data_IF_828728645001
#
_entry.id   IF_828728645001
#
_cell.length_a   1.000
_cell.length_b   1.000
_cell.length_c   1.000
_cell.angle_alpha   90.00
_cell.angle_beta   90.00
_cell.angle_gamma   90.00
#
_symmetry.space_group_name_H-M   'P 1'
#
loop_
_entity.id
_entity.type
_entity.pdbx_description
1 polymer ?
#
# COMPACT_ATOMS: atom_id res chain seq x y z
N UNK A 1 -2.79 -21.61 9.21
CA UNK A 1 -3.28 -20.61 9.10
C UNK A 1 -2.99 -19.30 8.08
N UNK A 2 -4.54 -18.80 8.14
CA UNK A 2 -4.36 -18.12 6.65
C UNK A 2 -3.93 -16.38 7.26
N UNK A 3 -2.93 -16.03 7.18
CA UNK A 3 -2.19 -14.77 7.82
C UNK A 3 -2.64 -13.57 6.40
N UNK A 4 -2.66 -12.50 6.64
CA UNK A 4 -3.19 -11.12 5.69
C UNK A 4 -1.60 -10.39 5.74
N UNK A 5 -1.84 -10.25 4.48
CA UNK A 5 -0.74 -9.29 4.39
C UNK A 5 -1.28 -7.76 3.55
N UNK A 6 -0.57 -6.99 3.17
CA UNK A 6 -0.98 -5.43 2.48
C UNK A 6 0.26 -4.96 1.74
N UNK A 7 -0.15 -4.37 0.74
CA UNK A 7 1.15 -3.95 -0.29
C UNK A 7 0.90 -4.58 -1.45
N UNK A 8 1.51 -4.25 -2.81
CA UNK A 8 1.92 -4.06 -4.15
C UNK A 8 0.56 -4.13 -5.32
N UNK A 9 0.54 -4.50 -6.28
CA UNK A 9 0.15 -3.51 -7.38
C UNK A 9 -1.64 -3.80 -7.32
N UNK A 10 -2.18 -4.70 -6.31
CA UNK A 10 -3.39 -5.69 -6.45
C UNK A 10 -3.85 -5.20 -4.95
N UNK A 11 -3.31 -3.95 -4.14
CA UNK A 11 -3.40 -3.52 -2.70
C UNK A 11 -3.11 -2.11 -2.51
N UNK A 12 -2.10 -1.67 -1.75
CA UNK A 12 -1.97 -0.15 -1.70
C UNK A 12 -0.48 0.02 -2.91
N UNK A 13 -0.43 0.49 -3.76
CA UNK A 13 0.25 0.15 -5.44
C UNK A 13 1.45 1.41 -4.61
N UNK A 14 1.28 2.11 -4.23
CA UNK A 14 2.18 3.00 -3.59
C UNK A 14 3.60 2.60 -2.52
N UNK A 15 3.39 0.84 -2.48
CA UNK A 15 3.87 0.54 -1.53
C UNK A 15 4.34 -0.89 -1.82
N UNK A 16 5.65 -1.94 -1.57
CA UNK A 16 5.58 -2.90 -2.09
C UNK A 16 5.09 -3.54 -1.36
N UNK A 17 4.97 -5.30 -2.02
CA UNK A 17 4.27 -6.43 -1.09
C UNK A 17 5.02 -7.02 -0.01
N UNK A 18 4.18 -6.77 1.25
CA UNK A 18 4.80 -6.99 2.41
C UNK A 18 5.62 -5.65 3.22
N UNK A 19 5.46 -4.45 3.08
CA UNK A 19 6.22 -3.51 3.49
C UNK A 19 5.71 -3.31 4.51
N UNK A 20 4.49 -3.42 4.74
CA UNK A 20 3.56 -2.80 5.99
C UNK A 20 2.12 -3.62 6.55
N UNK A 21 3.34 -3.34 8.09
CA UNK A 21 2.61 -4.15 9.26
C UNK A 21 2.69 -4.59 10.44
N UNK A 22 2.64 -5.38 10.81
CA UNK A 22 1.30 -4.92 12.11
C UNK A 22 1.18 -3.71 12.74
N UNK A 23 0.78 -2.61 12.59
CA UNK A 23 0.55 -1.36 13.20
C UNK A 23 1.91 -0.45 13.00
N UNK A 24 2.43 -0.42 13.77
CA UNK A 24 3.60 0.57 13.28
C UNK A 24 4.85 -0.29 13.91
N UNK A 25 4.92 -1.42 13.68
CA UNK A 25 6.14 -2.44 14.04
C UNK A 25 6.45 -2.35 12.29
N UNK A 26 7.89 -2.15 12.62
CA UNK A 26 8.65 -2.00 11.73
C UNK A 26 10.36 -2.81 12.37
N UNK A 27 10.57 -4.15 11.35
CA UNK A 27 11.80 -4.72 11.84
C UNK A 27 13.04 -3.87 11.39
N UNK A 28 14.04 -4.53 12.40
CA UNK A 28 14.99 -3.74 11.28
C UNK A 28 16.11 -4.25 10.38
N UNK A 29 16.79 -3.58 9.53
CA UNK A 29 16.88 -3.43 8.33
C UNK A 29 17.90 -4.90 8.08
N UNK A 30 17.77 -5.53 8.73
CA UNK A 30 18.55 -6.50 9.08
C UNK A 30 18.57 -7.98 9.31
N UNK A 31 17.09 -8.13 9.78
CA UNK A 31 16.47 -9.49 9.63
C UNK A 31 15.76 -9.68 8.38
N UNK A 32 16.34 -10.82 7.52
CA UNK A 32 15.75 -11.55 6.82
C UNK A 32 14.53 -12.11 6.72
N UNK A 33 14.21 -12.27 7.93
CA UNK A 33 12.70 -12.83 8.64
C UNK A 33 11.34 -12.26 8.30
N UNK A 34 12.29 -10.46 8.42
CA UNK A 34 11.51 -9.62 8.51
C UNK A 34 9.66 -9.53 8.21
N UNK A 35 9.87 -10.49 7.33
CA UNK A 35 8.47 -11.02 5.77
C UNK A 35 7.29 -11.95 6.58
N UNK A 36 8.11 -12.34 7.55
CA UNK A 36 6.88 -13.48 8.30
C UNK A 36 6.14 -12.74 9.45
N UNK A 37 6.73 -11.29 10.16
CA UNK A 37 6.10 -10.74 11.00
C UNK A 37 5.30 -9.72 10.98
N UNK A 38 5.37 -9.18 9.61
CA UNK A 38 3.84 -8.11 8.67
C UNK A 38 2.40 -8.86 9.04
N UNK A 39 2.45 -9.77 9.38
CA UNK A 39 1.36 -10.51 9.36
C UNK A 39 0.05 -10.65 10.86
N UNK A 40 -0.60 -10.40 10.38
CA UNK A 40 -1.75 -10.03 11.19
C UNK A 40 -3.45 -10.98 11.32
N UNK A 41 -4.04 -10.44 12.29
CA UNK A 41 -5.26 -11.14 12.05
C UNK A 41 -7.08 -10.14 11.66
N UNK A 42 -6.22 -8.83 11.60
CA UNK A 42 -7.30 -7.80 11.44
C UNK A 42 -6.43 -7.00 10.41
N UNK A 43 -7.01 -7.34 8.77
CA UNK A 43 -6.82 -6.59 7.45
C UNK A 43 -7.90 -5.17 6.71
N UNK A 44 -7.31 -3.44 6.95
CA UNK A 44 -8.23 -3.13 7.04
C UNK A 44 -7.91 -2.42 5.49
N UNK A 45 -8.31 -2.42 4.27
CA UNK A 45 -7.53 -1.78 3.37
C UNK A 45 -9.11 -0.72 2.54
N UNK A 46 -8.83 0.34 2.14
CA UNK A 46 -9.71 1.25 1.32
C UNK A 46 -8.94 1.81 -0.02
N UNK A 47 -10.05 1.56 -0.72
CA UNK A 47 -9.17 2.04 -2.43
C UNK A 47 -10.29 2.76 -2.81
N UNK A 48 -10.07 3.83 -3.69
CA UNK A 48 -10.75 5.01 -3.86
C UNK A 48 -9.85 5.57 -5.68
N UNK A 49 -10.46 5.46 -6.45
CA UNK A 49 -9.98 5.55 -7.68
C UNK A 49 -11.09 5.63 -8.25
N UNK A 50 -10.84 7.58 -8.95
CA UNK A 50 -11.51 8.23 -10.30
C UNK A 50 -11.12 8.17 -11.62
N UNK A 51 -11.70 7.81 -12.37
CA UNK A 51 -11.32 6.89 -13.80
C UNK A 51 -11.99 8.09 -14.55
N UNK A 52 -11.11 8.49 -15.48
CA UNK A 52 -11.93 9.36 -16.71
C UNK A 52 -11.30 9.48 -18.02
N UNK A 53 -11.93 9.38 -19.13
CA UNK A 53 -11.39 9.15 -20.34
C UNK A 53 -11.16 10.42 -20.97
N UNK A 54 -9.83 10.29 -21.55
CA UNK A 54 -8.55 10.81 -21.95
C UNK A 54 -9.48 11.37 -23.49
N UNK A 55 -8.83 10.25 -24.48
CA UNK A 55 -9.21 10.16 -25.86
C UNK A 55 -9.44 8.93 -26.33
N UNK A 56 -10.45 8.65 -26.90
CA UNK A 56 -10.71 7.62 -27.55
C UNK A 56 -11.07 6.61 -26.46
N UNK A 57 -9.79 5.41 -26.90
CA UNK A 57 -9.68 4.44 -25.97
C UNK A 57 -8.46 4.52 -24.82
N UNK A 58 -7.85 5.64 -24.59
CA UNK A 58 -6.80 6.01 -23.63
C UNK A 58 -7.88 6.73 -22.53
N UNK A 59 -8.08 5.63 -21.16
CA UNK A 59 -8.78 6.26 -19.90
C UNK A 59 -7.28 7.00 -19.36
N UNK A 60 -7.75 7.76 -18.34
CA UNK A 60 -6.74 8.18 -16.88
C UNK A 60 -7.54 7.74 -15.93
N UNK A 61 -6.75 7.40 -14.87
CA UNK A 61 -7.02 7.25 -13.06
C UNK A 61 -6.20 8.13 -12.49
N UNK A 62 -7.16 8.35 -11.58
CA UNK A 62 -6.27 9.16 -10.30
C UNK A 62 -6.76 8.11 -8.93
N UNK A 63 -6.13 7.58 -7.84
CA UNK A 63 -6.10 6.50 -7.00
C UNK A 63 -5.50 7.48 -5.82
N UNK A 64 -6.31 6.64 -4.33
CA UNK A 64 -5.50 6.40 -3.47
C UNK A 64 -5.94 5.24 -2.54
N UNK A 65 -5.26 4.46 -2.15
CA UNK A 65 -4.79 3.30 -1.58
C UNK A 65 -4.58 3.71 -0.08
N UNK A 66 -5.10 3.17 1.10
CA UNK A 66 -5.15 3.42 2.47
C UNK A 66 -5.38 1.72 3.08
N UNK A 67 -4.64 1.52 4.14
CA UNK A 67 -4.95 0.26 5.01
C UNK A 67 -3.51 0.06 5.33
N UNK A 68 -3.91 -1.26 6.69
CA UNK A 68 -3.21 -1.79 7.43
C UNK A 68 -3.34 -3.14 7.90
N UNK A 69 -2.34 -3.77 8.29
CA UNK A 69 -2.92 -5.18 9.40
C UNK A 69 -2.25 -5.08 10.41
N UNK A 70 -3.14 -5.39 11.65
CA UNK A 70 -3.00 -5.39 12.55
C UNK A 70 -3.23 -6.83 13.82
N UNK A 71 -2.81 -6.68 15.15
CA UNK A 71 -2.88 -8.05 15.56
C UNK A 71 -4.05 -7.84 16.49
N UNK A 72 -4.55 -8.99 16.20
CA UNK A 72 -6.28 -9.17 17.37
C UNK A 72 -5.88 -9.25 19.01
N UNK A 73 -4.63 -10.06 19.24
CA UNK A 73 -4.29 -10.04 20.24
C UNK A 73 -2.78 -8.97 20.88
N UNK A 74 -2.38 -8.55 21.68
CA UNK A 74 -1.31 -8.43 22.05
C UNK A 74 -0.07 -9.39 22.19
N UNK A 75 1.21 -9.02 21.13
CA UNK A 75 2.20 -9.77 21.44
C UNK A 75 3.58 -9.39 21.62
N UNK A 76 4.48 -9.89 22.93
CA UNK A 76 5.10 -9.53 23.44
C UNK A 76 6.58 -8.88 22.24
N UNK A 77 6.61 -10.15 21.55
CA UNK A 77 7.58 -9.87 20.11
C UNK A 77 7.07 -8.65 18.92
N UNK A 78 6.10 -8.44 18.69
CA UNK A 78 5.57 -7.29 17.77
C UNK A 78 4.97 -6.37 18.87
N UNK A 79 5.41 -4.98 19.37
CA UNK A 79 5.17 -4.24 19.98
C UNK A 79 4.69 -3.37 19.46
N UNK A 80 3.49 -2.82 19.63
CA UNK A 80 2.55 -1.71 18.63
C UNK A 80 2.01 -1.98 17.25
N UNK A 81 1.80 -3.82 17.42
CA UNK A 81 1.13 -4.25 16.72
C UNK A 81 -0.36 -4.62 16.88
N UNK A 82 -1.17 -4.35 17.48
CA UNK A 82 -1.98 -4.59 18.10
C UNK A 82 -3.12 -3.25 17.68
N UNK A 83 -4.29 -3.98 17.41
CA UNK A 83 -5.37 -2.73 16.77
C UNK A 83 -5.82 -1.96 18.30
N UNK A 84 -5.96 -0.78 17.95
CA UNK A 84 -5.92 0.08 18.79
C UNK A 84 -6.86 1.14 18.10
N UNK A 85 -8.17 1.16 18.94
CA UNK A 85 -9.15 2.29 18.17
C UNK A 85 -8.24 3.90 18.25
N UNK A 86 -7.52 4.43 19.37
CA UNK A 86 -6.72 5.72 19.45
C UNK A 86 -5.57 5.45 18.53
N UNK A 87 -5.68 6.22 17.96
CA UNK A 87 -4.29 6.50 16.86
C UNK A 87 -4.53 5.85 15.32
N UNK A 88 -5.19 5.41 15.19
CA UNK A 88 -5.42 4.34 13.91
C UNK A 88 -5.60 4.99 12.57
N UNK A 89 -5.58 6.27 12.92
CA UNK A 89 -5.25 6.84 11.33
C UNK A 89 -3.62 7.41 11.53
N UNK A 90 -2.99 7.51 12.00
CA UNK A 90 -1.53 7.14 12.13
C UNK A 90 -0.37 6.19 11.95
N UNK A 91 -1.53 4.97 12.04
CA UNK A 91 -1.38 3.94 12.00
C UNK A 91 -1.98 2.84 10.51
N UNK A 92 -2.54 3.93 10.34
CA UNK A 92 -2.95 4.07 8.59
C UNK A 92 -1.77 4.34 7.33
N UNK A 93 -1.20 3.00 6.72
CA UNK A 93 -0.56 3.15 5.36
C UNK A 93 -1.22 4.00 4.46
N UNK A 94 -1.07 5.13 3.61
CA UNK A 94 -1.44 6.18 2.57
C UNK A 94 -0.88 6.18 1.64
N UNK A 95 -0.72 5.84 0.31
CA UNK A 95 -0.24 5.73 -0.99
C UNK A 95 -1.63 6.43 -1.81
N UNK A 96 -1.36 7.22 -2.97
CA UNK A 96 -1.62 7.94 -3.86
C UNK A 96 -1.28 7.43 -5.37
N UNK A 97 -1.88 7.93 -6.55
CA UNK A 97 -1.18 7.86 -7.72
C UNK A 97 -1.93 7.94 -9.15
N UNK A 98 -1.72 7.91 -10.05
CA UNK A 98 -2.36 7.86 -10.95
C UNK A 98 -1.85 6.58 -12.37
N UNK A 99 -2.81 6.84 -13.05
CA UNK A 99 -2.56 5.44 -13.83
C UNK A 99 -3.06 6.18 -15.33
N UNK A 100 -2.74 4.92 -16.20
CA UNK A 100 -2.98 5.12 -17.62
C UNK A 100 -3.57 3.93 -18.01
N UNK A 101 -4.89 3.78 -18.56
CA UNK A 101 -4.93 2.35 -19.49
C UNK A 101 -5.59 2.56 -21.01
N UNK A 102 -4.99 2.22 -21.39
CA UNK A 102 -5.31 1.70 -22.82
C UNK A 102 -5.84 0.66 -23.42
N UNK A 103 -7.01 0.75 -24.00
CA UNK A 103 -8.25 -0.56 -24.22
C UNK A 103 -8.04 -0.59 -26.07
N UNK A 104 -6.51 -1.57 -26.26
CA UNK A 104 -7.16 -2.24 -27.34
C UNK A 104 -7.63 -2.87 -27.89
N UNK A 105 -8.29 -3.39 -29.20
CA UNK A 105 -8.94 -4.45 -29.73
C UNK A 105 -9.00 -6.19 -29.12
N UNK A 106 -7.54 -6.67 -29.02
CA UNK A 106 -7.27 -7.48 -28.18
C UNK A 106 -6.30 -7.12 -27.06
N UNK A 107 -6.30 -6.51 -26.79
CA UNK A 107 -5.19 -6.45 -25.22
C UNK A 107 -5.50 -5.30 -24.67
N UNK A 108 -5.53 -5.32 -23.31
CA UNK A 108 -5.45 -4.04 -22.47
C UNK A 108 -4.03 -3.87 -21.75
N UNK A 109 -3.62 -1.97 -21.69
CA UNK A 109 -2.29 -2.33 -21.32
C UNK A 109 -2.19 -1.26 -20.34
N UNK A 110 -1.82 -1.19 -19.26
CA UNK A 110 -2.16 -0.40 -18.05
C UNK A 110 -1.01 0.07 -17.19
N UNK A 111 -0.59 1.41 -17.39
CA UNK A 111 0.51 1.75 -16.67
C UNK A 111 0.11 2.80 -14.96
N UNK A 112 0.16 2.12 -14.16
CA UNK A 112 0.32 2.83 -12.63
C UNK A 112 1.35 3.32 -11.92
N UNK A 113 1.31 4.98 -11.71
CA UNK A 113 2.53 5.39 -10.67
C UNK A 113 1.70 5.61 -9.17
N UNK A 114 2.55 4.94 -8.24
CA UNK A 114 2.07 4.99 -7.03
C UNK A 114 3.28 6.02 -6.48
N UNK A 115 2.31 6.42 -5.63
CA UNK A 115 3.54 7.59 -4.57
C UNK A 115 3.00 7.46 -3.23
N UNK A 116 3.97 6.70 -1.96
CA UNK A 116 3.43 6.87 -1.06
C UNK A 116 3.06 8.27 -0.57
N UNK A 117 2.20 8.39 0.95
CA UNK A 117 2.14 9.45 1.11
C UNK A 117 2.30 9.65 3.10
N UNK A 118 1.74 8.30 3.59
CA UNK A 118 2.15 8.12 4.94
C UNK A 118 2.42 6.64 5.30
N UNK A 119 3.55 6.52 6.18
CA UNK A 119 3.67 5.82 6.55
C UNK A 119 3.59 4.91 7.90
N UNK A 120 2.94 3.97 8.38
CA UNK A 120 2.30 3.93 9.85
C UNK A 120 3.49 3.67 11.05
N UNK A 121 4.83 4.03 10.56
CA UNK A 121 6.10 4.53 11.74
C UNK A 121 6.48 5.35 11.86
N UNK A 122 7.42 5.81 12.53
CA UNK A 122 8.09 7.07 12.99
C UNK A 122 9.27 6.96 11.53
N UNK A 123 9.36 7.98 10.74
CA UNK A 123 10.90 8.02 10.07
C UNK A 123 11.55 9.69 10.59
N UNK A 124 12.11 10.17 9.80
CA UNK A 124 13.07 11.25 10.08
C UNK A 124 12.25 12.06 9.43
N UNK A 125 11.06 12.62 9.14
CA UNK A 125 10.03 13.44 8.68
C UNK A 125 8.48 13.44 9.33
N UNK A 126 8.48 14.61 9.94
CA UNK A 126 7.36 14.70 11.17
C UNK A 126 6.01 15.48 10.66
N UNK A 127 5.15 14.82 10.51
CA UNK A 127 3.82 15.19 10.15
C UNK A 127 3.11 14.23 9.37
N UNK A 128 2.35 14.29 8.43
CA UNK A 128 1.29 13.17 8.10
C UNK A 128 2.10 12.64 6.38
N UNK A 129 2.94 13.68 6.00
CA UNK A 129 3.97 13.34 4.92
C UNK A 129 4.92 13.29 5.32
N UNK A 130 5.50 11.47 5.80
CA UNK A 130 6.12 11.03 6.08
C UNK A 130 7.29 10.59 5.64
N UNK A 131 7.21 10.53 4.10
CA UNK A 131 8.55 9.47 3.38
C UNK A 131 9.79 10.27 3.20
N UNK A 132 10.73 9.65 3.87
CA UNK A 132 12.18 10.20 3.85
C UNK A 132 12.57 11.02 2.65
N UNK A 133 12.61 10.21 1.27
CA UNK A 133 12.78 10.57 -0.01
C UNK A 133 11.81 10.00 -0.91
N UNK A 134 11.10 11.19 -1.65
CA UNK A 134 10.20 10.71 -2.52
C UNK A 134 10.86 9.59 -3.38
N UNK A 135 11.54 9.21 -3.63
CA UNK A 135 12.35 7.83 -4.88
C UNK A 135 11.77 6.83 -3.74
N UNK A 136 11.83 6.58 -2.79
CA UNK A 136 11.54 5.81 -1.58
C UNK A 136 10.03 5.62 -2.29
N UNK A 137 9.28 6.47 -2.24
CA UNK A 137 7.86 6.06 -2.16
C UNK A 137 7.22 6.09 -3.28
N UNK A 138 8.32 5.83 -4.42
CA UNK A 138 8.01 5.63 -5.84
C UNK A 138 7.35 4.33 -6.04
N UNK A 139 6.40 3.46 -6.47
CA UNK A 139 6.08 2.36 -7.00
C UNK A 139 5.38 2.35 -8.31
N UNK A 140 5.99 1.67 -9.16
CA UNK A 140 5.32 1.54 -10.84
C UNK A 140 5.18 0.24 -11.21
N UNK A 141 3.96 0.14 -11.42
CA UNK A 141 3.58 -0.91 -12.45
C UNK A 141 2.45 -1.37 -13.87
N UNK A 142 3.00 -2.09 -13.97
CA UNK A 142 3.22 -2.65 -15.88
C UNK A 142 2.25 -3.75 -15.72
N UNK A 143 1.16 -3.68 -16.02
CA UNK A 143 -0.22 -4.81 -16.36
C UNK A 143 -0.58 -5.07 -17.96
N UNK A 144 -0.75 -6.03 -18.71
CA UNK A 144 -0.67 -6.17 -19.98
C UNK A 144 -1.89 -7.89 -19.62
N UNK A 145 -3.05 -7.59 -20.26
CA UNK A 145 -4.06 -8.84 -20.28
C UNK A 145 -5.12 -8.30 -21.13
N UNK A 146 -5.69 -9.69 -21.27
CA UNK A 146 -6.65 -9.98 -22.55
C UNK A 146 -8.06 -9.41 -22.01
N UNK A 147 -8.78 -8.60 -23.15
CA UNK A 147 -10.26 -8.20 -23.12
C UNK A 147 -10.78 -10.07 -22.77
N UNK A 148 -11.75 -10.25 -21.75
CA UNK A 148 -11.84 -11.37 -21.71
C UNK A 148 -13.50 -11.41 -22.70
#
# INVERSE_FOLDING_TARGET
>A
SEQFYVGGANSIRAFTIRSLGPGSYHPAADNKYAYIDQTGDIRLEANMEYRFRIIQDLHGAVFMDAGNVWLLREDATRPGGRFQWKGLADEIAVGTGAGLRYDLSFLVIRVDCGVALHLPYTTSRKGYYNIPKFKDGLGWHLAIGYPF
#
